data_IF_219171825794
#
_entry.id   IF_219171825794
#
_cell.length_a   1.000
_cell.length_b   1.000
_cell.length_c   1.000
_cell.angle_alpha   90.00
_cell.angle_beta   90.00
_cell.angle_gamma   90.00
#
_symmetry.space_group_name_H-M   'P 1'
#
loop_
_entity.id
_entity.type
_entity.pdbx_description
1 polymer ?
#
# COMPACT_ATOMS: atom_id res chain seq x y z
N UNK A 1 -36.47 13.63 2.89
CA UNK A 1 -35.31 12.69 1.39
C UNK A 1 -34.78 11.42 2.23
N UNK A 2 -34.83 10.26 1.66
CA UNK A 2 -34.71 8.87 2.00
C UNK A 2 -32.97 8.82 2.62
N UNK A 3 -32.64 9.68 3.56
CA UNK A 3 -31.15 9.63 3.96
C UNK A 3 -30.42 8.15 3.21
N UNK A 4 -29.40 8.03 3.04
CA UNK A 4 -29.02 7.32 1.35
C UNK A 4 -27.57 6.35 2.60
N UNK A 5 -27.54 5.03 2.24
CA UNK A 5 -26.50 4.32 2.36
C UNK A 5 -25.49 4.90 1.03
N UNK A 6 -24.30 4.99 1.61
CA UNK A 6 -22.85 5.65 1.00
C UNK A 6 -21.96 4.03 1.08
N UNK A 7 -21.59 3.59 0.02
CA UNK A 7 -20.42 2.58 0.10
C UNK A 7 -19.09 3.21 -0.26
N UNK A 8 -18.30 3.05 0.60
CA UNK A 8 -16.82 3.05 0.06
C UNK A 8 -15.49 2.33 -0.55
N UNK A 9 -15.62 2.00 -1.88
CA UNK A 9 -14.61 1.05 -1.93
C UNK A 9 -12.78 1.28 -2.06
N UNK A 10 -12.47 0.21 -1.20
CA UNK A 10 -11.11 0.37 -1.01
C UNK A 10 -10.29 -1.06 -1.63
N UNK A 11 -9.67 -0.77 -2.46
CA UNK A 11 -8.78 -2.19 -3.27
C UNK A 11 -7.44 -1.92 -2.82
N UNK A 12 -7.00 -3.10 -2.01
CA UNK A 12 -5.33 -2.71 -1.80
C UNK A 12 -4.76 -3.66 -2.66
N UNK A 13 -3.12 -3.81 -2.95
CA UNK A 13 -2.38 -4.60 -3.30
C UNK A 13 -1.53 -5.25 -1.99
N UNK A 14 -0.77 -5.97 -2.45
CA UNK A 14 0.45 -6.40 -1.12
C UNK A 14 1.16 -6.82 -2.08
N UNK A 15 2.61 -6.16 -1.44
CA UNK A 15 4.23 -6.77 -1.80
C UNK A 15 3.95 -7.16 -3.62
N UNK A 16 3.74 -6.47 -4.29
CA UNK A 16 3.79 -6.04 -5.73
C UNK A 16 5.35 -6.86 -6.31
N UNK A 17 6.22 -6.52 -5.62
CA UNK A 17 7.74 -6.83 -5.32
C UNK A 17 7.82 -6.33 -6.67
N UNK A 18 7.99 -5.30 -7.28
CA UNK A 18 8.38 -4.69 -8.14
C UNK A 18 7.93 -5.76 -10.23
N UNK A 19 6.94 -6.32 -9.53
CA UNK A 19 6.51 -7.05 -10.40
C UNK A 19 5.53 -6.07 -11.92
N UNK A 20 6.49 -5.63 -12.76
CA UNK A 20 6.29 -4.76 -13.72
C UNK A 20 5.81 -5.39 -15.28
N UNK A 21 6.03 -6.63 -15.27
CA UNK A 21 5.71 -7.63 -16.72
C UNK A 21 5.02 -8.81 -16.29
N UNK A 22 4.64 -9.23 -17.12
CA UNK A 22 4.22 -10.92 -16.95
C UNK A 22 5.31 -11.70 -16.69
N UNK A 23 5.83 -12.31 -15.92
CA UNK A 23 6.72 -13.21 -15.48
C UNK A 23 5.40 -14.15 -14.45
N UNK A 24 6.19 -15.64 -14.69
CA UNK A 24 5.49 -17.25 -14.03
C UNK A 24 5.46 -16.66 -12.48
N UNK A 25 4.10 -16.53 -11.80
CA UNK A 25 3.80 -16.54 -10.58
C UNK A 25 4.26 -15.20 -9.84
N UNK A 26 4.36 -14.05 -10.47
CA UNK A 26 4.00 -13.04 -9.99
C UNK A 26 2.83 -12.30 -9.82
N UNK A 27 2.30 -10.97 -9.48
CA UNK A 27 1.40 -10.21 -9.28
C UNK A 27 0.90 -9.59 -10.99
N UNK A 28 -0.07 -9.34 -11.66
CA UNK A 28 0.08 -8.69 -12.55
C UNK A 28 -1.11 -7.61 -12.86
N UNK A 29 -0.25 -6.85 -12.87
CA UNK A 29 -0.86 -5.34 -12.78
C UNK A 29 -1.48 -4.99 -13.93
N UNK A 30 -1.36 -5.17 -15.05
CA UNK A 30 -2.35 -5.17 -16.73
C UNK A 30 -4.09 -5.74 -16.19
N UNK A 31 -3.49 -6.98 -15.33
CA UNK A 31 -4.70 -7.90 -15.17
C UNK A 31 -5.45 -7.26 -13.76
N UNK A 32 -4.78 -7.06 -12.89
CA UNK A 32 -5.56 -6.43 -11.83
C UNK A 32 -6.15 -4.48 -12.19
N UNK A 33 -4.97 -4.07 -13.12
CA UNK A 33 -6.18 -2.88 -13.68
C UNK A 33 -7.48 -3.15 -14.14
N UNK A 34 -7.40 -4.15 -15.29
CA UNK A 34 -8.64 -4.20 -15.69
C UNK A 34 -9.95 -4.32 -14.69
N UNK A 35 -9.92 -5.53 -13.50
CA UNK A 35 -10.76 -5.34 -12.22
C UNK A 35 -10.83 -3.88 -11.48
N UNK A 36 -10.00 -3.65 -11.60
CA UNK A 36 -9.48 -1.71 -10.46
C UNK A 36 -10.99 -1.01 -11.51
N UNK A 37 -10.53 -0.65 -12.95
CA UNK A 37 -11.21 -0.07 -13.81
C UNK A 37 -12.75 -0.26 -13.57
N UNK A 38 -13.23 -1.65 -13.58
CA UNK A 38 -14.88 -2.07 -13.36
C UNK A 38 -15.03 -1.77 -12.19
N UNK A 39 -14.20 -1.90 -11.10
CA UNK A 39 -14.62 -1.21 -9.93
C UNK A 39 -15.03 0.06 -9.54
N UNK A 40 -14.21 0.94 -10.19
CA UNK A 40 -14.35 2.24 -10.31
C UNK A 40 -15.67 2.88 -11.30
N UNK A 41 -15.93 1.92 -12.21
CA UNK A 41 -17.44 2.55 -12.78
C UNK A 41 -18.65 2.12 -11.75
N UNK A 42 -18.43 1.52 -10.53
CA UNK A 42 -19.26 1.49 -9.85
C UNK A 42 -19.42 2.46 -8.76
N UNK A 43 -18.03 3.43 -8.85
CA UNK A 43 -17.77 4.53 -7.84
C UNK A 43 -16.65 4.67 -7.52
N UNK A 44 -16.36 5.77 -6.62
CA UNK A 44 -15.05 5.59 -6.60
C UNK A 44 -14.13 5.26 -5.23
N UNK A 45 -12.73 4.62 -5.52
CA UNK A 45 -11.87 3.68 -5.15
C UNK A 45 -10.63 4.25 -4.63
N UNK A 46 -10.70 3.95 -3.34
CA UNK A 46 -9.20 4.47 -2.53
C UNK A 46 -8.34 3.29 -2.70
N UNK A 47 -7.06 3.00 -4.13
CA UNK A 47 -6.38 2.23 -4.35
C UNK A 47 -4.94 2.61 -3.55
N UNK A 48 -4.84 1.37 -2.57
CA UNK A 48 -3.55 1.73 -1.83
C UNK A 48 -3.04 0.13 -2.24
N UNK A 49 -1.52 0.16 -1.70
CA UNK A 49 -0.36 -0.57 -1.39
C UNK A 49 -0.12 -0.95 -0.10
N UNK A 50 -0.01 -1.64 0.06
CA UNK A 50 0.44 -2.68 1.55
C UNK A 50 2.05 -2.92 1.59
N UNK A 51 3.14 -2.02 0.44
CA UNK A 51 4.62 -2.07 0.11
C UNK A 51 5.51 -2.88 -0.26
N UNK A 52 6.37 -3.23 -0.30
CA UNK A 52 7.39 -3.67 -1.07
C UNK A 52 7.07 -3.61 -1.98
N UNK A 53 7.34 -2.25 -2.90
CA UNK A 53 6.83 -2.25 -4.35
C UNK A 53 7.52 -2.31 -5.07
N UNK A 54 9.06 -2.20 -5.16
CA UNK A 54 9.95 -1.85 -6.45
C UNK A 54 10.93 -2.72 -6.41
N UNK A 55 10.72 -3.75 -5.28
CA UNK A 55 11.91 -4.59 -5.09
C UNK A 55 11.89 -6.29 -5.29
N UNK A 56 12.38 -6.98 -5.33
CA UNK A 56 12.29 -8.45 -5.32
C UNK A 56 11.52 -8.94 -6.05
N UNK A 57 11.99 -8.50 -7.51
CA UNK A 57 11.97 -9.63 -9.04
C UNK A 57 13.24 -9.40 -10.01
N UNK A 58 13.45 -9.89 -11.01
CA UNK A 58 14.77 -10.23 -11.87
C UNK A 58 14.29 -8.78 -12.76
N UNK A 59 13.06 -8.21 -12.77
CA UNK A 59 13.23 -6.94 -13.56
C UNK A 59 13.00 -5.72 -12.80
N UNK A 60 12.92 -5.57 -11.35
CA UNK A 60 13.38 -4.64 -10.52
C UNK A 60 14.86 -4.54 -10.36
N UNK A 61 15.66 -5.36 -10.39
CA UNK A 61 17.46 -5.42 -10.31
C UNK A 61 17.78 -4.85 -11.77
N UNK A 62 17.19 -5.89 -12.86
CA UNK A 62 17.63 -5.19 -14.34
C UNK A 62 17.09 -3.79 -14.16
N UNK A 63 16.55 -2.65 -13.86
CA UNK A 63 15.93 -1.07 -13.40
C UNK A 63 17.06 -0.98 -12.26
N UNK A 64 17.55 -1.18 -11.31
CA UNK A 64 17.78 -0.62 -10.60
C UNK A 64 19.52 -0.70 -11.13
N UNK A 65 20.27 -1.70 -11.67
CA UNK A 65 21.49 -2.13 -11.95
C UNK A 65 21.94 -1.51 -13.54
N UNK A 66 20.78 -1.76 -14.66
CA UNK A 66 21.05 -1.26 -16.26
C UNK A 66 20.37 -0.44 -16.70
N UNK A 67 19.63 0.18 -15.71
CA UNK A 67 18.73 0.92 -16.06
C UNK A 67 18.59 2.63 -15.12
N UNK A 68 19.89 2.94 -14.76
CA UNK A 68 19.87 3.84 -13.92
C UNK A 68 19.38 5.01 -13.91
N UNK A 69 19.24 5.84 -15.23
CA UNK A 69 18.89 6.97 -15.49
C UNK A 69 17.15 6.60 -16.72
N UNK A 70 16.59 5.53 -16.72
CA UNK A 70 15.28 5.59 -17.43
C UNK A 70 14.10 5.37 -16.27
N UNK A 71 12.89 5.84 -16.37
CA UNK A 71 11.74 5.84 -15.82
C UNK A 71 11.33 4.28 -15.01
N UNK A 72 11.13 3.87 -14.53
CA UNK A 72 10.41 2.66 -13.61
C UNK A 72 8.91 2.57 -14.08
N UNK A 73 8.50 1.36 -15.22
CA UNK A 73 7.48 1.12 -15.33
C UNK A 73 7.04 0.69 -14.28
N UNK A 74 6.92 0.36 -13.52
CA UNK A 74 5.85 -0.06 -12.26
C UNK A 74 4.86 1.56 -11.85
N UNK A 75 6.21 2.32 -11.44
CA UNK A 75 5.80 3.91 -11.20
C UNK A 75 4.52 3.95 -11.82
N UNK A 76 5.42 4.07 -13.29
CA UNK A 76 4.75 5.23 -14.29
C UNK A 76 3.09 4.10 -14.57
N UNK A 77 2.76 3.00 -14.65
CA UNK A 77 1.65 2.26 -14.48
C UNK A 77 0.13 2.48 -13.25
N UNK A 78 0.97 2.50 -12.02
CA UNK A 78 0.52 2.77 -10.81
C UNK A 78 0.14 4.14 -10.95
N UNK A 79 0.81 5.18 -11.93
CA UNK A 79 0.34 6.66 -11.79
C UNK A 79 -0.64 6.69 -12.59
N UNK A 80 -0.70 5.65 -13.77
CA UNK A 80 -1.34 5.45 -14.78
C UNK A 80 -3.28 5.15 -14.22
N UNK A 81 -2.87 4.50 -12.81
CA UNK A 81 -4.08 3.49 -12.32
C UNK A 81 -4.47 4.42 -10.85
N UNK A 82 -3.88 5.66 -11.23
CA UNK A 82 -4.11 6.34 -9.70
C UNK A 82 -3.96 6.17 -9.11
N UNK A 83 -3.16 5.69 -8.04
CA UNK A 83 -2.83 4.62 -7.05
C UNK A 83 -2.99 6.21 -5.77
N UNK A 84 -3.46 5.95 -4.55
CA UNK A 84 -3.52 6.83 -3.60
C UNK A 84 -2.22 7.42 -2.55
N UNK A 85 -1.77 5.98 -2.13
CA UNK A 85 -0.57 5.63 -1.45
C UNK A 85 0.23 4.28 -1.50
N UNK A 86 1.09 4.08 -1.40
CA UNK A 86 2.03 2.99 -1.07
C UNK A 86 2.41 3.24 0.50
N UNK A 87 2.78 2.04 1.33
CA UNK A 87 3.29 2.01 2.39
C UNK A 87 4.65 1.82 2.23
N UNK A 88 5.37 2.26 2.44
CA UNK A 88 7.20 1.97 3.16
C UNK A 88 7.74 0.50 3.42
N UNK A 89 8.40 -0.05 2.81
CA UNK A 89 9.38 -1.14 3.64
C UNK A 89 10.76 -1.23 3.74
N UNK A 90 11.55 -1.88 4.56
CA UNK A 90 12.69 -1.72 4.76
C UNK A 90 13.68 -2.36 3.16
N UNK A 91 12.06 -3.06 3.00
CA UNK A 91 12.65 -4.26 1.86
C UNK A 91 12.71 -3.10 0.46
N UNK A 92 11.80 -2.23 0.69
CA UNK A 92 12.21 -1.01 -0.74
C UNK A 92 13.38 -0.06 -0.55
N UNK A 93 13.96 -0.30 -0.16
CA UNK A 93 15.76 0.09 -0.30
C UNK A 93 16.59 -0.96 -0.50
N UNK A 94 16.19 -2.09 -0.82
CA UNK A 94 16.90 -3.24 -0.96
C UNK A 94 17.97 -3.39 -2.36
N UNK A 95 17.41 -2.74 -3.16
CA UNK A 95 18.44 -2.21 -4.15
C UNK A 95 19.22 -0.76 -4.45
N UNK A 96 19.25 -0.40 -3.21
CA UNK A 96 20.13 0.95 -2.97
C UNK A 96 18.74 2.24 -2.73
N UNK A 97 19.55 3.08 -2.04
CA UNK A 97 18.58 3.93 -2.01
C UNK A 97 18.36 5.43 -2.90
N UNK A 98 19.10 4.91 -4.04
CA UNK A 98 19.13 5.96 -5.65
C UNK A 98 17.96 5.14 -6.02
N UNK A 99 17.73 4.13 -5.87
CA UNK A 99 16.43 3.23 -6.83
C UNK A 99 15.60 3.77 -6.04
N UNK A 100 15.14 3.67 -4.95
CA UNK A 100 13.95 4.30 -4.42
C UNK A 100 13.59 5.58 -4.07
N UNK A 101 15.04 6.45 -4.54
CA UNK A 101 14.87 7.93 -4.80
C UNK A 101 13.89 8.17 -5.83
N UNK A 102 14.04 6.80 -7.14
CA UNK A 102 14.24 7.71 -8.27
C UNK A 102 12.91 7.21 -7.83
N UNK A 103 12.24 6.19 -7.82
CA UNK A 103 10.78 5.81 -7.66
C UNK A 103 9.98 6.56 -6.95
N UNK A 104 10.46 6.98 -5.74
CA UNK A 104 9.45 7.84 -4.81
C UNK A 104 9.35 9.61 -6.01
N UNK A 105 10.33 9.74 -6.47
CA UNK A 105 10.29 11.03 -7.19
C UNK A 105 9.45 11.01 -8.36
N UNK A 106 9.26 10.17 -8.82
CA UNK A 106 8.27 9.56 -10.63
C UNK A 106 7.17 9.33 -9.64
N UNK A 107 6.68 8.95 -8.47
CA UNK A 107 5.27 8.86 -8.17
C UNK A 107 4.16 9.92 -7.99
N UNK A 108 3.26 9.77 -8.57
CA UNK A 108 2.37 10.92 -8.61
C UNK A 108 1.30 10.63 -7.05
N UNK A 109 1.88 9.46 -6.34
CA UNK A 109 1.31 8.98 -5.19
C UNK A 109 2.19 8.95 -4.09
N UNK A 110 1.58 9.51 -2.56
CA UNK A 110 2.84 9.48 -1.76
C UNK A 110 3.13 8.11 -1.21
N UNK A 111 4.54 7.66 -0.93
CA UNK A 111 5.34 6.44 -0.22
C UNK A 111 4.82 7.14 1.53
N UNK A 112 3.95 6.22 1.83
CA UNK A 112 3.80 6.23 3.45
C UNK A 112 4.43 5.61 4.70
N UNK A 113 4.78 5.85 5.34
CA UNK A 113 5.25 5.97 6.64
C UNK A 113 5.39 6.58 7.83
N UNK A 114 4.79 6.35 9.05
CA UNK A 114 5.05 6.89 10.25
C UNK A 114 6.01 6.78 11.18
N UNK A 115 7.07 5.62 10.69
CA UNK A 115 8.11 5.32 12.15
C UNK A 115 9.36 4.90 11.74
N UNK A 116 9.56 5.33 9.87
CA UNK A 116 10.61 5.63 9.58
C UNK A 116 10.85 7.41 9.60
N UNK A 117 12.10 7.57 10.51
CA UNK A 117 12.40 8.88 10.75
C UNK A 117 13.43 9.32 10.33
N UNK A 118 13.90 10.24 10.36
CA UNK A 118 14.88 10.90 10.65
C UNK A 118 15.70 10.96 12.12
N UNK A 119 17.50 10.20 11.93
CA UNK A 119 17.95 9.84 13.47
C UNK A 119 17.78 10.98 14.05
N UNK A 120 18.56 12.19 13.48
CA UNK A 120 18.98 13.31 14.62
C UNK A 120 17.28 14.26 14.93
N UNK A 121 15.98 14.52 14.05
CA UNK A 121 15.40 15.12 14.65
C UNK A 121 14.33 14.37 14.84
N UNK A 122 14.10 12.77 14.80
CA UNK A 122 12.99 12.19 15.24
C UNK A 122 11.85 12.42 14.40
N UNK A 123 11.87 13.22 13.24
CA UNK A 123 10.49 13.87 12.68
C UNK A 123 10.54 12.53 11.42
N UNK A 124 9.15 11.68 10.79
CA UNK A 124 8.79 11.20 9.71
C UNK A 124 9.99 11.99 8.56
N UNK A 125 11.00 10.39 7.92
CA UNK A 125 11.72 11.07 7.28
C UNK A 125 11.30 11.26 5.79
N UNK A 126 10.42 10.63 5.26
CA UNK A 126 9.57 11.07 4.03
C UNK A 126 8.85 12.22 4.15
N UNK A 127 7.99 12.90 5.34
CA UNK A 127 6.93 13.78 5.68
C UNK A 127 5.77 13.42 5.28
N UNK A 128 5.46 11.94 5.07
CA UNK A 128 4.06 11.82 4.54
C UNK A 128 4.15 10.71 5.21
N UNK A 129 3.37 10.76 6.87
CA UNK A 129 3.47 9.70 7.56
C UNK A 129 1.43 8.81 7.44
N UNK A 130 1.05 9.77 6.82
CA UNK A 130 -0.91 9.47 6.61
C UNK A 130 -1.54 10.22 5.91
N UNK A 131 -2.44 9.76 4.90
CA UNK A 131 -3.27 10.45 3.92
C UNK A 131 -4.73 10.69 4.35
N UNK A 132 -5.31 12.00 4.46
CA UNK A 132 -6.83 11.99 4.14
C UNK A 132 -7.59 11.75 2.90
N UNK A 133 -8.61 10.84 2.98
CA UNK A 133 -9.42 10.82 1.32
C UNK A 133 -10.66 11.54 1.68
N UNK A 134 -11.17 12.09 1.35
CA UNK A 134 -12.48 12.22 1.37
C UNK A 134 -13.60 11.87 0.37
N UNK A 135 -14.86 11.28 0.63
CA UNK A 135 -15.88 10.64 0.03
C UNK A 135 -16.93 11.01 0.66
N UNK A 136 -17.62 11.75 0.02
CA UNK A 136 -19.11 12.60 0.31
C UNK A 136 -19.31 13.07 1.31
N UNK A 137 -18.36 14.17 2.03
CA UNK A 137 -18.14 14.29 2.99
C UNK A 137 -17.24 13.30 4.12
N UNK A 138 -17.05 12.12 3.94
CA UNK A 138 -16.68 11.21 5.05
C UNK A 138 -15.03 10.96 4.92
N UNK A 139 -14.62 11.13 6.21
CA UNK A 139 -13.08 11.56 5.71
C UNK A 139 -12.19 10.00 6.11
N UNK A 140 -11.55 9.35 5.31
CA UNK A 140 -11.06 8.44 5.22
C UNK A 140 -9.21 8.54 6.03
N UNK A 141 -9.01 8.29 6.73
CA UNK A 141 -7.54 8.54 7.03
C UNK A 141 -7.00 6.89 6.50
N UNK A 142 -5.77 6.97 6.13
CA UNK A 142 -4.52 5.99 5.93
C UNK A 142 -2.82 6.27 6.25
N UNK A 143 -2.63 5.38 7.27
CA UNK A 143 -1.78 5.72 7.90
C UNK A 143 -0.82 4.37 7.66
N UNK A 144 0.52 4.40 7.65
CA UNK A 144 1.50 3.41 7.19
C UNK A 144 2.31 3.07 7.94
N UNK A 145 2.74 2.23 8.04
CA UNK A 145 3.97 1.15 9.11
C UNK A 145 4.94 0.41 8.65
N UNK A 146 6.01 0.34 8.73
CA UNK A 146 7.21 -0.35 8.29
C UNK A 146 7.60 -1.26 9.42
N UNK A 147 8.10 -2.20 9.19
CA UNK A 147 8.85 -3.69 10.46
C UNK A 147 10.31 -2.75 11.04
N UNK A 148 10.03 -3.28 12.46
CA UNK A 148 10.91 -2.16 13.47
C UNK A 148 12.40 -3.12 13.41
N UNK A 149 13.26 -2.88 12.15
CA UNK A 149 14.36 -3.34 11.76
C UNK A 149 15.88 -2.25 11.47
N UNK A 150 16.80 -2.42 12.22
CA UNK A 150 17.84 -1.43 11.17
C UNK A 150 17.85 -1.21 9.98
N UNK A 151 18.19 -0.02 9.37
CA UNK A 151 18.42 0.29 7.83
C UNK A 151 19.84 0.42 8.17
N UNK A 152 20.18 0.47 6.98
CA UNK A 152 21.71 0.34 6.01
C UNK A 152 21.90 1.80 5.46
N UNK A 153 21.37 2.57 6.62
CA UNK A 153 21.84 4.35 5.90
C UNK A 153 21.94 5.21 7.51
N UNK A 154 22.34 5.95 6.15
CA UNK A 154 23.81 7.33 7.82
C UNK A 154 22.59 7.82 8.56
N UNK A 155 21.10 7.94 8.11
CA UNK A 155 20.37 8.95 8.55
C UNK A 155 19.20 8.65 8.76
N UNK A 156 18.52 7.71 8.28
CA UNK A 156 17.50 6.61 8.78
C UNK A 156 17.37 6.11 10.07
N UNK A 157 16.52 5.86 10.89
CA UNK A 157 16.08 4.37 11.54
C UNK A 157 14.76 4.21 11.56
N UNK A 158 14.25 2.86 11.86
CA UNK A 158 12.68 2.35 11.92
C UNK A 158 12.95 2.44 13.62
N UNK A 159 11.76 3.51 14.00
CA UNK A 159 11.34 3.25 15.02
C UNK A 159 10.59 2.50 15.70
N UNK A 160 10.07 1.74 16.87
CA UNK A 160 8.94 0.85 16.75
C UNK A 160 7.48 1.98 17.03
N UNK A 161 6.94 0.57 15.67
CA UNK A 161 5.73 1.23 15.20
C UNK A 161 4.59 1.52 16.08
N UNK A 162 4.46 0.78 16.83
CA UNK A 162 3.20 1.16 18.39
C UNK A 162 4.14 2.33 18.97
N UNK A 163 4.67 2.76 19.16
CA UNK A 163 5.13 4.19 19.61
C UNK A 163 4.65 5.23 18.47
N UNK A 164 5.13 4.80 17.34
CA UNK A 164 4.60 6.33 16.11
C UNK A 164 3.48 6.45 15.93
N UNK A 165 2.60 5.02 15.66
CA UNK A 165 0.84 5.29 15.20
C UNK A 165 0.18 5.99 16.54
N UNK A 166 0.68 5.67 17.67
CA UNK A 166 0.35 6.56 18.91
C UNK A 166 0.24 7.68 18.61
N UNK A 167 1.14 8.60 18.17
CA UNK A 167 1.74 9.85 18.24
C UNK A 167 0.59 10.27 17.18
N UNK A 168 0.70 9.87 15.67
CA UNK A 168 0.44 10.18 14.28
C UNK A 168 -1.17 9.92 14.83
N UNK A 169 -1.97 8.82 15.33
CA UNK A 169 -2.77 9.02 15.44
C UNK A 169 -3.86 9.58 16.38
N UNK A 170 -3.00 10.25 17.52
CA UNK A 170 -3.41 11.31 18.37
C UNK A 170 -3.30 12.72 17.46
N UNK A 171 -2.12 12.64 16.31
CA UNK A 171 -2.40 14.23 15.64
C UNK A 171 -3.33 14.06 14.60
N UNK A 172 -3.64 12.95 13.91
CA UNK A 172 -4.66 12.64 13.46
C UNK A 172 -6.20 13.05 13.58
N UNK A 173 -6.58 12.69 15.15
CA UNK A 173 -7.63 13.49 15.62
C UNK A 173 -7.58 14.18 15.77
N UNK A 174 -6.44 14.94 16.13
CA UNK A 174 -6.99 16.52 16.50
C UNK A 174 -6.96 17.27 15.22
N UNK A 175 -6.28 16.79 14.51
CA UNK A 175 -6.49 17.80 13.29
C UNK A 175 -7.23 17.52 12.08
N UNK A 176 -6.97 16.30 12.40
CA UNK A 176 -8.42 16.29 10.92
C UNK A 176 -9.37 15.54 10.79
N UNK A 177 -9.45 14.78 12.50
CA UNK A 177 -10.66 14.71 12.79
C UNK A 177 -11.56 13.53 11.98
N UNK A 178 -10.35 12.22 11.77
CA UNK A 178 -11.01 11.02 10.36
C UNK A 178 -11.98 10.45 11.03
N UNK A 179 -13.46 10.16 10.01
CA UNK A 179 -14.47 9.67 9.98
C UNK A 179 -14.00 7.62 10.30
N UNK A 180 -12.96 7.74 9.37
CA UNK A 180 -11.98 6.22 9.35
C UNK A 180 -10.68 5.94 9.43
N UNK A 181 -10.40 5.03 10.18
CA UNK A 181 -8.91 4.97 10.02
C UNK A 181 -8.41 3.51 9.55
N UNK A 182 -7.40 3.95 8.42
CA UNK A 182 -7.22 2.59 7.58
C UNK A 182 -5.86 2.34 8.56
N UNK A 183 -4.56 1.31 8.85
CA UNK A 183 -3.63 0.90 9.37
C UNK A 183 -3.11 0.17 8.09
N UNK A 184 -2.19 0.47 7.53
CA UNK A 184 -1.13 -0.48 6.48
C UNK A 184 -0.13 -1.03 7.91
N UNK A 185 0.05 -2.22 7.87
CA UNK A 185 0.85 -2.76 8.87
C UNK A 185 2.19 -3.85 7.36
N UNK A 186 3.18 -3.55 7.39
CA UNK A 186 4.31 -4.66 6.65
C UNK A 186 5.15 -5.05 7.58
N UNK A 187 5.07 -5.98 8.67
CA UNK A 187 5.71 -6.41 9.47
C UNK A 187 4.90 -7.61 10.51
N UNK A 188 5.86 -7.44 11.64
CA UNK A 188 4.89 -8.90 12.65
C UNK A 188 3.83 -7.91 13.35
N UNK A 189 2.77 -8.51 13.57
CA UNK A 189 1.98 -8.05 14.35
C UNK A 189 2.16 -7.99 15.84
N UNK A 190 2.91 -8.74 16.65
CA UNK A 190 3.78 -8.36 17.59
C UNK A 190 4.26 -7.43 17.76
N UNK A 191 4.78 -6.37 16.88
CA UNK A 191 5.04 -4.69 16.79
C UNK A 191 4.17 -4.22 17.08
N UNK A 192 3.11 -4.72 17.13
CA UNK A 192 1.74 -3.72 17.43
C UNK A 192 0.95 -4.39 18.62
N UNK A 193 1.21 -5.21 19.22
CA UNK A 193 0.62 -5.46 20.43
C UNK A 193 1.65 -5.45 21.98
N UNK A 194 1.44 -5.43 23.03
CA UNK A 194 1.28 -5.09 24.32
C UNK A 194 1.90 -6.68 24.97
N UNK A 195 3.05 -6.59 26.03
CA UNK A 195 2.64 -7.66 26.33
C UNK A 195 2.00 -8.73 26.98
N UNK A 196 0.38 -7.75 27.30
CA UNK A 196 -0.58 -8.08 27.55
C UNK A 196 -1.69 -9.01 25.99
N UNK A 197 -1.25 -8.92 25.18
CA UNK A 197 -1.60 -8.77 24.01
C UNK A 197 -2.87 -8.39 23.27
N UNK A 198 -2.87 -7.12 24.12
CA UNK A 198 -3.62 -6.20 23.97
C UNK A 198 -3.29 -5.62 22.36
N UNK A 199 -4.32 -5.28 21.32
CA UNK A 199 -3.94 -4.51 20.31
C UNK A 199 -4.32 -2.88 20.41
N UNK A 200 -3.44 -1.96 20.92
CA UNK A 200 -3.53 -0.85 21.45
C UNK A 200 -3.45 0.17 20.54
N UNK A 201 -4.03 -0.01 19.36
CA UNK A 201 -4.28 1.30 18.59
C UNK A 201 -6.02 1.88 18.70
N UNK A 202 -6.05 2.58 19.48
CA UNK A 202 -7.14 3.08 19.95
C UNK A 202 -7.36 4.05 18.71
N UNK A 203 -8.84 4.25 17.94
CA UNK A 203 -9.01 5.11 16.67
C UNK A 203 -8.60 4.11 15.35
N UNK A 204 -7.79 3.38 15.49
CA UNK A 204 -7.50 2.05 14.05
C UNK A 204 -9.05 1.60 13.86
N UNK A 205 -10.19 1.62 12.88
CA UNK A 205 -10.84 0.62 12.23
C UNK A 205 -10.78 -0.70 11.73
N UNK A 206 -9.71 -0.48 10.53
CA UNK A 206 -9.18 -1.49 10.16
C UNK A 206 -7.61 -1.56 10.14
N UNK A 207 -7.13 -2.58 10.15
CA UNK A 207 -5.54 -2.80 10.39
C UNK A 207 -5.48 -3.88 9.13
N UNK A 208 -4.55 -3.83 8.11
CA UNK A 208 -4.49 -4.35 6.59
C UNK A 208 -2.74 -4.66 7.31
N UNK A 209 -2.60 -6.24 7.40
CA UNK A 209 -1.27 -6.78 7.78
C UNK A 209 -1.09 -8.04 6.78
N UNK A 210 0.41 -8.52 6.88
CA UNK A 210 0.79 -9.39 5.91
C UNK A 210 0.64 -10.47 6.87
N UNK A 211 1.30 -10.49 8.12
CA UNK A 211 0.82 -11.53 9.03
C UNK A 211 -0.01 -10.69 10.48
N UNK A 212 -0.52 -12.12 10.86
CA UNK A 212 -1.27 -12.58 12.06
C UNK A 212 -0.88 -13.52 12.76
N UNK A 213 -0.67 -13.05 13.64
CA UNK A 213 -0.34 -14.15 15.13
C UNK A 213 -2.04 -14.73 15.04
N UNK A 214 -2.26 -15.90 15.50
CA UNK A 214 -3.45 -17.11 15.90
C UNK A 214 -3.99 -16.36 17.02
N UNK A 215 -4.87 -16.11 17.13
CA UNK A 215 -6.11 -15.59 18.23
C UNK A 215 -6.10 -14.28 18.89
N UNK A 216 -5.65 -13.37 17.93
CA UNK A 216 -5.98 -11.75 18.42
C UNK A 216 -6.82 -11.45 17.12
N UNK A 217 -8.38 -11.34 18.43
CA UNK A 217 -9.28 -10.52 17.83
C UNK A 217 -9.22 -9.64 18.91
N UNK A 218 -9.93 -8.35 18.37
CA UNK A 218 -9.76 -7.06 19.00
C UNK A 218 -11.28 -6.12 18.88
N UNK A 219 -12.03 -6.02 19.91
CA UNK A 219 -13.12 -6.06 19.76
C UNK A 219 -13.54 -4.74 18.92
N UNK A 220 -12.89 -3.79 18.58
CA UNK A 220 -13.07 -2.44 17.78
C UNK A 220 -12.55 -2.52 16.00
N UNK A 221 -11.52 -3.18 16.45
CA UNK A 221 -10.64 -3.32 15.04
C UNK A 221 -10.54 -4.22 14.38
N UNK A 222 -11.18 -4.41 13.05
CA UNK A 222 -10.85 -5.39 11.72
C UNK A 222 -9.69 -5.30 11.67
N UNK A 223 -8.85 -6.96 11.85
CA UNK A 223 -7.70 -7.07 11.38
C UNK A 223 -7.79 -8.19 10.04
N UNK A 224 -7.25 -7.72 8.74
CA UNK A 224 -7.20 -8.55 7.89
C UNK A 224 -5.64 -9.07 7.41
N UNK A 225 -5.43 -9.88 7.12
CA UNK A 225 -4.23 -10.53 6.59
C UNK A 225 -4.65 -10.51 5.23
N UNK A 226 -3.38 -9.85 4.64
CA UNK A 226 -3.56 -9.42 3.33
C UNK A 226 -2.44 -10.99 2.56
N UNK A 227 -2.72 -11.38 1.83
CA UNK A 227 -1.92 -12.96 1.21
C UNK A 227 -0.94 -12.18 0.40
N UNK A 228 -0.22 -13.23 0.03
CA UNK A 228 1.70 -13.24 -0.18
C UNK A 228 0.99 -13.23 -1.93
N UNK A 229 0.04 -13.85 -2.34
CA UNK A 229 -0.13 -14.72 -3.79
C UNK A 229 -0.70 -12.93 -4.73
N UNK A 230 -0.97 -13.27 -5.91
CA UNK A 230 -1.22 -12.13 -6.81
C UNK A 230 -2.60 -11.73 -6.81
N UNK A 231 -3.22 -11.71 -5.56
CA UNK A 231 -4.71 -11.45 -5.59
C UNK A 231 -5.11 -9.92 -5.22
N UNK A 232 -5.82 -9.26 -5.49
CA UNK A 232 -6.21 -8.15 -4.75
C UNK A 232 -7.12 -7.86 -3.67
N UNK A 233 -6.72 -7.06 -2.23
CA UNK A 233 -8.66 -7.22 -1.23
C UNK A 233 -9.44 -6.33 -1.81
N UNK A 234 -10.53 -6.01 -2.07
CA UNK A 234 -11.97 -5.41 -2.01
C UNK A 234 -11.94 -5.18 -1.01
N UNK A 235 -12.57 -4.19 -0.56
CA UNK A 235 -12.98 -3.75 0.99
C UNK A 235 -14.12 -2.84 0.45
N UNK A 236 -15.50 -3.36 1.49
CA UNK A 236 -16.12 -1.96 0.77
C UNK A 236 -17.12 -1.61 2.57
N UNK A 237 -16.64 -0.83 2.51
CA UNK A 237 -17.15 0.13 4.06
C UNK A 237 -18.71 0.78 3.48
N UNK A 238 -19.52 0.45 4.56
CA UNK A 238 -20.71 1.24 4.49
C UNK A 238 -21.55 1.91 5.79
N UNK A 239 -21.26 3.38 5.06
CA UNK A 239 -21.82 4.40 6.02
C UNK A 239 -23.28 4.22 5.75
N UNK A 240 -24.02 4.80 7.20
CA UNK A 240 -25.07 5.35 6.73
C UNK A 240 -25.36 6.81 7.12
N UNK A 241 -25.88 7.59 6.34
CA UNK A 241 -25.76 9.14 6.50
C UNK A 241 -27.28 9.59 7.57
N UNK A 242 -26.67 10.30 8.58
CA UNK A 242 -27.20 11.19 9.36
C UNK A 242 -27.82 12.26 9.17
N UNK A 243 -28.06 13.23 10.11
CA UNK A 243 -28.35 14.09 9.82
C UNK A 243 -27.41 15.49 10.08
N UNK A 244 -26.45 15.26 11.04
CA UNK A 244 -25.38 15.87 10.96
C UNK A 244 -24.18 15.21 11.28
N UNK A 245 -24.41 13.95 10.97
CA UNK A 245 -22.95 12.63 10.77
C UNK A 245 -23.20 11.60 9.95
N UNK A 246 -21.81 10.67 10.12
CA UNK A 246 -22.13 9.04 9.34
C UNK A 246 -21.97 8.33 10.32
N UNK A 247 -23.08 6.94 10.11
CA UNK A 247 -22.68 6.05 11.09
C UNK A 247 -22.01 4.75 10.12
N UNK A 248 -21.22 4.74 10.85
CA UNK A 248 -19.83 3.42 10.49
C UNK A 248 -21.25 2.00 10.72
N UNK A 249 -21.51 1.37 9.30
CA UNK A 249 -22.39 0.02 9.51
C UNK A 249 -21.99 -1.05 9.47
N UNK A 250 -20.28 -0.60 9.20
CA UNK A 250 -19.06 -2.08 9.29
C UNK A 250 -18.72 -2.29 7.75
N UNK A 251 -17.88 -3.68 7.67
CA UNK A 251 -17.22 -3.26 6.12
C UNK A 251 -17.51 -4.66 5.55
N UNK A 252 -17.74 -4.99 4.54
CA UNK A 252 -17.02 -6.69 4.02
C UNK A 252 -16.01 -6.52 3.21
N UNK A 253 -15.28 -7.70 3.03
CA UNK A 253 -14.18 -7.79 1.98
C UNK A 253 -14.58 -8.90 0.91
N UNK A 254 -13.39 -9.11 -0.24
CA UNK A 254 -13.54 -10.22 -0.82
C UNK A 254 -11.60 -10.25 -1.41
N UNK A 255 -11.89 -11.59 -1.49
CA UNK A 255 -10.29 -11.54 -2.18
C UNK A 255 -10.33 -11.76 -3.75
N UNK A 256 -9.87 -11.02 -4.65
CA UNK A 256 -9.90 -11.09 -6.14
C UNK A 256 -8.77 -11.77 -6.55
N UNK A 257 -8.82 -12.67 -7.20
CA UNK A 257 -8.15 -12.98 -8.04
C UNK A 257 -7.94 -12.75 -9.70
N UNK A 258 -6.86 -12.20 -9.48
CA UNK A 258 -6.38 -11.35 -10.58
C UNK A 258 -6.53 -11.95 -12.17
N UNK A 259 -5.90 -13.74 -12.04
CA UNK A 259 -5.82 -14.21 -13.04
C UNK A 259 -7.04 -14.51 -14.05
N UNK A 260 -8.88 -14.34 -13.16
CA UNK A 260 -9.61 -14.63 -14.01
C UNK A 260 -9.76 -13.36 -15.37
N UNK A 261 -9.17 -12.02 -14.98
CA UNK A 261 -8.97 -11.17 -16.05
C UNK A 261 -8.26 -10.54 -17.17
N UNK A 262 -9.24 -10.39 -17.73
CA UNK A 262 -8.09 -9.87 -19.10
C UNK A 262 -7.15 -9.07 -19.00
N UNK A 263 -6.27 -9.05 -19.40
CA UNK A 263 -4.80 -7.70 -19.53
C UNK A 263 -5.60 -6.45 -20.02
N UNK A 264 -5.25 -5.08 -19.03
CA UNK A 264 -5.91 -4.00 -19.78
C UNK A 264 -4.81 -3.25 -20.80
N UNK A 265 -5.40 -3.55 -22.61
CA UNK A 265 -4.56 -3.38 -23.62
C UNK A 265 -4.41 -2.42 -23.47
N UNK A 266 -4.94 -0.75 -22.89
CA UNK A 266 -4.36 0.70 -22.95
C UNK A 266 -2.92 0.46 -21.78
N UNK A 267 -3.11 0.05 -20.89
CA UNK A 267 -2.09 -0.10 -20.32
C UNK A 267 -0.73 -1.02 -20.37
N UNK A 268 -1.08 -2.29 -20.50
CA UNK A 268 0.41 -2.73 -21.74
C UNK A 268 0.80 -1.99 -22.65
N UNK A 269 0.44 -1.70 -23.29
CA UNK A 269 0.77 -0.95 -24.64
C UNK A 269 1.44 0.51 -24.28
N UNK A 270 1.14 0.94 -23.14
CA UNK A 270 2.20 1.90 -22.73
C UNK A 270 3.68 1.65 -21.96
N UNK A 271 4.15 0.54 -22.04
CA UNK A 271 4.93 -0.19 -21.41
C UNK A 271 5.54 -1.17 -22.17
N UNK A 272 4.95 -1.25 -23.64
CA UNK A 272 5.15 -2.12 -24.50
C UNK A 272 6.61 -2.32 -25.03
N UNK A 273 7.64 -1.10 -25.27
CA UNK A 273 9.25 -1.16 -25.47
C UNK A 273 10.13 -1.67 -24.25
N UNK A 274 9.33 -1.26 -22.89
CA UNK A 274 10.23 -1.82 -21.97
C UNK A 274 10.01 -3.18 -21.67
N UNK A 275 9.17 -3.58 -21.93
CA UNK A 275 8.66 -5.32 -21.96
C UNK A 275 9.49 -5.91 -22.46
N UNK A 276 9.27 -5.41 -24.23
CA UNK A 276 10.40 -6.18 -25.19
C UNK A 276 11.27 -5.71 -25.08
N UNK A 277 11.80 -4.72 -24.57
CA UNK A 277 13.93 -4.41 -24.26
C UNK A 277 13.78 -5.79 -23.02
N UNK A 278 13.44 -5.67 -22.15
CA UNK A 278 13.59 -6.48 -20.52
C UNK A 278 13.80 -8.41 -21.44
N UNK A 279 12.46 -8.29 -22.07
CA UNK A 279 12.80 -9.98 -22.77
C UNK A 279 13.67 -10.11 -23.39
N UNK A 280 14.40 -9.26 -24.09
CA UNK A 280 15.47 -9.80 -24.89
C UNK A 280 16.91 -9.91 -24.14
N UNK A 281 16.44 -9.03 -23.12
CA UNK A 281 17.94 -9.21 -22.17
C UNK A 281 17.81 -10.65 -21.76
N UNK A 282 16.30 -10.92 -21.42
CA UNK A 282 16.18 -12.18 -20.21
C UNK A 282 16.40 -12.98 -20.93
N UNK A 283 16.14 -12.98 -22.01
CA UNK A 283 16.60 -14.16 -23.26
C UNK A 283 18.02 -14.29 -23.70
N UNK A 284 18.82 -13.34 -23.43
CA UNK A 284 20.56 -13.55 -23.49
C UNK A 284 20.70 -14.53 -22.12
N UNK A 285 20.15 -14.66 -21.18
CA UNK A 285 21.11 -14.88 -19.95
C UNK A 285 21.95 -14.00 -19.59
N UNK A 286 21.87 -12.78 -19.44
CA UNK A 286 22.38 -11.52 -19.27
C UNK A 286 22.34 -11.49 -17.24
N UNK A 287 21.39 -12.48 -17.21
CA UNK A 287 20.70 -11.89 -15.69
C UNK A 287 20.68 -13.32 -15.35
N UNK A 288 21.59 -13.62 -14.69
CA UNK A 288 22.13 -15.11 -13.81
C UNK A 288 21.28 -15.04 -12.66
N UNK A 289 20.71 -16.60 -12.59
CA UNK A 289 20.04 -17.21 -11.45
C UNK A 289 20.60 -16.72 -10.00
#
# INVERSE_FOLDING_TARGET
MKKGLINIHIITTNNIKGAMFQENNTFNIYKAATYIKLARQSGQVLLINNGQLITGSPVSEYYAGLKEYKRIPLISLMNLLKFNATNITIKDFSLGFNYFSRAHAMSEFPFLSCNILNESTKEPYFNTPYIIHQYKGIKIGVIALSEAVQIDHETMIASNPMASIKTWMRYMYDNESPDYVIALHNGQISDLITEEDIFCVEGVHLLLTNNIAQGIEHEYTEIIQLPESSSLLHIKLMFKERTDSFENKGCSYEFIDVSRYEEDYLLKESTYYEEKEYSLVRKKKILSD
#
